data_IF_235767906885
#
_entry.id   IF_235767906885
#
_cell.length_a   1.000
_cell.length_b   1.000
_cell.length_c   1.000
_cell.angle_alpha   90.00
_cell.angle_beta   90.00
_cell.angle_gamma   90.00
#
_symmetry.space_group_name_H-M   'P 1'
#
loop_
_entity.id
_entity.type
_entity.pdbx_description
1 polymer ?
#
# COMPACT_ATOMS: atom_id res chain seq x y z
N UNK A 1 1.32 24.70 12.20
CA UNK A 1 1.06 24.47 10.62
C UNK A 1 0.30 23.75 10.77
N UNK A 2 -0.92 24.15 9.44
CA UNK A 2 -2.13 23.26 9.36
C UNK A 2 -1.75 22.41 7.54
N UNK A 3 -2.02 21.07 8.13
CA UNK A 3 -1.81 19.90 7.09
C UNK A 3 -2.66 20.37 5.85
N UNK A 4 -2.50 20.24 4.53
CA UNK A 4 -3.38 20.19 3.36
C UNK A 4 -4.20 19.18 2.63
N UNK A 5 -3.04 18.13 3.08
CA UNK A 5 -3.34 16.64 2.72
C UNK A 5 -3.30 15.39 3.25
N UNK A 6 -3.75 14.49 2.95
CA UNK A 6 -3.76 13.95 4.20
C UNK A 6 -3.58 12.26 3.11
N UNK A 7 -2.39 11.56 3.45
CA UNK A 7 -2.20 10.11 3.36
C UNK A 7 -2.47 9.12 4.15
N UNK A 8 -3.45 8.12 4.23
CA UNK A 8 -3.98 7.79 5.15
C UNK A 8 -4.26 5.97 4.81
N UNK A 9 -3.30 5.22 5.77
CA UNK A 9 -3.87 4.08 5.71
C UNK A 9 -5.23 3.39 6.14
N UNK A 10 -5.37 2.09 5.57
CA UNK A 10 -6.64 1.52 5.61
C UNK A 10 -7.10 0.56 7.15
N UNK A 11 -6.40 -0.39 6.75
CA UNK A 11 -6.63 -1.53 7.76
C UNK A 11 -5.46 -1.41 9.27
N UNK A 12 -6.33 -0.96 10.60
CA UNK A 12 -5.38 -0.73 10.88
C UNK A 12 -5.75 1.05 12.07
N UNK A 13 -5.77 1.67 10.83
CA UNK A 13 -6.34 3.21 10.84
C UNK A 13 -7.93 3.40 10.57
N UNK A 14 -8.86 2.92 9.48
CA UNK A 14 -9.96 3.64 9.71
C UNK A 14 -11.19 2.25 9.67
N UNK A 15 -10.55 1.44 9.41
CA UNK A 15 -11.35 -0.11 10.13
C UNK A 15 -10.33 -1.14 10.83
N UNK A 16 -10.94 -1.93 11.42
CA UNK A 16 -9.42 -3.50 11.72
C UNK A 16 -10.23 -4.98 11.09
N UNK A 17 -9.73 -4.87 10.28
CA UNK A 17 -10.43 -6.19 9.83
C UNK A 17 -12.06 -6.20 9.26
N UNK A 18 -12.94 -7.03 10.30
CA UNK A 18 -13.92 -6.70 10.17
C UNK A 18 -14.72 -5.79 11.17
N UNK A 19 -14.05 -4.89 12.14
CA UNK A 19 -14.28 -4.31 13.26
C UNK A 19 -14.48 -2.96 12.83
N UNK A 20 -15.11 -2.22 13.08
CA UNK A 20 -15.20 -0.64 12.55
C UNK A 20 -14.55 -0.40 13.84
N UNK A 21 -13.52 1.35 13.24
CA UNK A 21 -13.22 2.25 14.34
C UNK A 21 -13.84 3.49 14.08
N UNK A 22 -14.91 3.59 14.76
CA UNK A 22 -15.40 4.55 14.30
C UNK A 22 -14.88 5.97 14.65
N UNK A 23 -14.09 6.21 15.33
CA UNK A 23 -12.83 7.50 15.38
C UNK A 23 -11.95 7.79 13.48
N UNK A 24 -12.02 6.37 12.88
CA UNK A 24 -11.43 6.87 11.63
C UNK A 24 -12.62 7.24 11.05
N UNK A 25 -13.63 6.58 11.34
CA UNK A 25 -15.03 7.06 10.34
C UNK A 25 -15.35 8.42 10.37
N UNK A 26 -14.89 8.94 11.65
CA UNK A 26 -15.50 10.49 11.52
C UNK A 26 -14.34 11.25 11.00
N UNK A 27 -13.24 11.16 11.07
CA UNK A 27 -11.89 11.40 10.83
C UNK A 27 -12.07 11.52 9.13
N UNK A 28 -12.57 10.84 8.84
CA UNK A 28 -12.46 10.95 7.09
C UNK A 28 -14.13 11.94 6.40
N UNK A 29 -14.88 11.89 7.84
CA UNK A 29 -16.12 12.63 7.44
C UNK A 29 -16.01 13.85 7.79
N UNK A 30 -14.59 14.16 8.58
CA UNK A 30 -14.17 16.07 9.23
C UNK A 30 -13.32 16.14 8.38
N UNK A 31 -12.17 15.56 7.63
CA UNK A 31 -12.06 15.86 6.22
C UNK A 31 -12.57 16.51 5.30
N UNK A 32 -14.00 15.53 4.44
CA UNK A 32 -14.92 16.10 3.88
C UNK A 32 -15.43 17.16 3.88
N UNK A 33 -16.04 17.24 5.58
CA UNK A 33 -16.68 18.50 6.04
C UNK A 33 -15.73 19.39 5.58
N UNK A 34 -14.57 19.94 5.77
CA UNK A 34 -13.77 20.58 5.75
C UNK A 34 -13.10 20.88 4.08
N UNK A 35 -13.47 20.17 3.15
CA UNK A 35 -12.64 19.73 1.63
C UNK A 35 -11.32 19.73 2.05
N UNK A 36 -10.81 19.15 3.10
CA UNK A 36 -9.28 18.56 2.82
C UNK A 36 -9.30 17.61 2.04
N UNK A 37 -8.57 17.25 0.99
CA UNK A 37 -7.89 16.65 0.28
C UNK A 37 -6.94 15.44 1.06
N UNK A 38 -7.75 13.99 0.86
CA UNK A 38 -6.87 12.62 1.16
C UNK A 38 -6.97 11.96 0.06
N UNK A 39 -6.46 10.89 0.53
CA UNK A 39 -5.85 9.58 -0.43
C UNK A 39 -5.57 8.37 0.35
N UNK A 40 -6.66 7.24 0.48
CA UNK A 40 -6.48 6.33 0.72
C UNK A 40 -5.04 5.85 0.31
N UNK A 41 -3.89 4.98 0.91
CA UNK A 41 -2.98 4.51 0.40
C UNK A 41 -2.51 3.13 1.20
N UNK A 42 -2.29 1.85 0.50
CA UNK A 42 -2.83 0.68 1.11
C UNK A 42 -2.02 -0.13 -0.29
N UNK A 43 -1.35 -0.91 0.92
CA UNK A 43 -0.52 -2.06 0.12
C UNK A 43 -1.36 -3.55 0.02
N UNK A 44 -2.32 -3.41 0.06
CA UNK A 44 -3.47 -4.47 -0.65
C UNK A 44 -2.99 -4.79 -2.12
N UNK A 45 -3.27 -5.46 -2.88
CA UNK A 45 -3.18 -5.85 -3.85
C UNK A 45 -3.53 -6.77 -4.75
N UNK A 46 -5.39 -7.41 -3.53
CA UNK A 46 -5.94 -8.23 -3.87
C UNK A 46 -7.20 -7.70 -4.42
N UNK A 47 -7.51 -6.39 -4.04
CA UNK A 47 -8.77 -5.99 -4.64
C UNK A 47 -8.85 -4.58 -5.01
N UNK A 48 -9.81 -4.40 -5.92
CA UNK A 48 -9.91 -3.68 -6.99
C UNK A 48 -10.49 -1.96 -6.32
N UNK A 49 -9.83 -0.83 -6.28
CA UNK A 49 -10.21 0.64 -5.88
C UNK A 49 -11.87 0.00 -6.15
N UNK A 50 -12.64 -0.25 -6.58
CA UNK A 50 -14.28 -0.11 -6.53
C UNK A 50 -14.37 -1.45 -5.58
N UNK A 51 -13.62 -2.21 -5.52
CA UNK A 51 -14.21 -2.92 -4.10
C UNK A 51 -13.80 -2.54 -2.94
N UNK A 52 -12.57 -2.01 -3.01
CA UNK A 52 -12.28 -1.30 -1.65
C UNK A 52 -13.23 -0.09 -1.38
N UNK A 53 -13.99 0.73 -2.53
CA UNK A 53 -14.81 2.34 -2.35
C UNK A 53 -16.29 1.10 -1.45
N UNK A 54 -16.70 0.23 -2.11
CA UNK A 54 -17.88 -0.81 -1.68
C UNK A 54 -17.87 -1.21 -0.47
N UNK A 55 -16.63 -1.68 0.16
CA UNK A 55 -16.10 -1.85 1.23
C UNK A 55 -16.32 -1.21 2.09
N UNK A 56 -15.67 0.06 1.98
CA UNK A 56 -15.86 0.97 2.85
C UNK A 56 -17.12 1.84 3.10
N UNK A 57 -17.99 1.84 2.20
CA UNK A 57 -19.41 2.75 2.24
C UNK A 57 -20.15 1.42 2.84
N UNK A 58 -20.40 0.12 2.86
CA UNK A 58 -21.19 -0.63 3.02
C UNK A 58 -21.07 -1.22 4.17
N UNK A 59 -19.67 -1.11 5.21
CA UNK A 59 -19.05 -1.72 6.10
C UNK A 59 -18.69 -0.62 7.04
N UNK A 60 -18.18 0.27 6.68
CA UNK A 60 -17.33 1.61 7.79
C UNK A 60 -18.33 2.74 7.65
N UNK A 61 -19.17 2.49 6.86
CA UNK A 61 -19.74 4.11 7.01
C UNK A 61 -18.81 5.36 6.06
N UNK A 62 -17.96 4.86 5.46
CA UNK A 62 -16.66 5.98 4.91
C UNK A 62 -17.85 5.63 3.05
N UNK A 63 -18.76 6.88 2.51
CA UNK A 63 -18.66 7.44 1.37
C UNK A 63 -17.56 8.09 0.93
N UNK A 64 -16.56 7.83 -0.35
CA UNK A 64 -15.37 8.51 -0.65
C UNK A 64 -15.43 7.80 -2.25
N UNK A 65 -14.98 8.96 -3.03
CA UNK A 65 -14.45 9.09 -4.68
C UNK A 65 -13.83 7.72 -4.79
N UNK A 66 -13.65 7.59 -5.63
CA UNK A 66 -13.06 5.92 -6.24
C UNK A 66 -11.67 6.63 -6.43
N UNK A 67 -11.08 8.04 -6.67
CA UNK A 67 -10.25 8.65 -6.63
C UNK A 67 -8.93 8.99 -5.88
N UNK A 68 -9.93 8.88 -4.62
CA UNK A 68 -8.67 8.66 -3.24
C UNK A 68 -8.34 7.22 -2.82
N UNK A 69 -9.02 6.47 -3.59
CA UNK A 69 -8.21 5.06 -3.41
C UNK A 69 -7.06 4.98 -3.91
N UNK A 70 -5.79 5.01 -3.56
CA UNK A 70 -5.11 4.84 -4.28
C UNK A 70 -3.68 3.23 -3.55
N UNK A 71 -3.84 2.14 -4.21
CA UNK A 71 -3.38 0.79 -4.05
C UNK A 71 -1.70 0.51 -4.33
N UNK A 72 -1.55 -0.18 -4.14
CA UNK A 72 0.43 -0.70 -4.09
C UNK A 72 -0.02 -1.17 -5.86
N UNK A 73 -1.04 -1.98 -5.80
CA UNK A 73 -1.19 -2.65 -7.66
C UNK A 73 -1.28 -1.12 -8.54
N UNK A 74 -2.06 -0.01 -8.44
CA UNK A 74 -2.16 1.14 -9.02
C UNK A 74 -0.71 1.61 -9.32
N UNK A 75 -0.40 2.02 -8.35
CA UNK A 75 1.49 2.36 -7.97
C UNK A 75 2.22 1.48 -8.71
N UNK A 76 1.94 -0.04 -8.72
CA UNK A 76 2.70 -0.53 -9.24
C UNK A 76 2.56 -0.80 -10.96
N UNK A 77 1.48 -0.67 -11.68
CA UNK A 77 1.13 -0.22 -13.09
C UNK A 77 1.88 1.12 -13.09
N UNK A 78 1.73 2.09 -13.02
CA UNK A 78 2.08 3.27 -12.81
C UNK A 78 4.02 3.64 -12.88
N UNK A 79 4.14 2.75 -12.04
CA UNK A 79 5.33 2.56 -12.14
C UNK A 79 6.23 1.57 -13.49
N UNK A 80 5.57 0.69 -13.63
CA UNK A 80 5.50 -0.18 -15.29
C UNK A 80 5.61 0.98 -16.78
N UNK A 81 4.28 1.53 -16.41
CA UNK A 81 4.24 2.70 -17.60
C UNK A 81 5.46 3.64 -17.54
N UNK A 82 5.92 4.25 -16.35
CA UNK A 82 7.30 5.54 -16.60
C UNK A 82 8.50 4.67 -16.41
N UNK A 83 8.46 2.94 -16.26
CA UNK A 83 9.56 2.68 -16.83
C UNK A 83 9.97 1.88 -17.68
N UNK A 84 8.70 1.72 -19.09
CA UNK A 84 8.81 1.84 -20.45
C UNK A 84 9.37 0.90 -21.10
N UNK A 85 9.93 -0.38 -20.25
CA UNK A 85 10.58 -1.09 -21.04
C UNK A 85 9.68 -2.57 -22.20
N UNK A 86 8.65 -2.23 -22.20
CA UNK A 86 7.45 -3.37 -22.67
C UNK A 86 6.49 -2.90 -22.68
N UNK A 87 5.41 -4.01 -22.55
CA UNK A 87 4.04 -4.56 -22.79
C UNK A 87 4.16 -5.92 -22.06
N UNK A 88 5.00 -6.70 -22.08
CA UNK A 88 5.01 -8.00 -22.26
C UNK A 88 4.91 -8.10 -20.45
N UNK A 89 4.68 -8.74 -19.73
CA UNK A 89 4.85 -9.74 -18.36
C UNK A 89 4.30 -10.60 -17.53
N UNK A 90 4.99 -11.58 -17.18
CA UNK A 90 4.75 -12.46 -16.07
C UNK A 90 4.07 -11.95 -14.96
N UNK A 91 2.73 -12.34 -14.21
CA UNK A 91 2.27 -12.19 -13.09
C UNK A 91 1.78 -12.94 -12.29
N UNK A 92 2.82 -12.96 -10.86
CA UNK A 92 2.31 -14.14 -9.68
C UNK A 92 1.48 -12.98 -8.94
N UNK A 93 0.52 -13.01 -8.36
CA UNK A 93 -0.78 -11.98 -8.05
C UNK A 93 -2.29 -12.95 -8.01
N UNK A 94 -3.28 -12.25 -7.30
CA UNK A 94 -4.87 -12.57 -6.88
C UNK A 94 -4.98 -11.60 -7.83
N UNK A 95 -6.78 -11.41 -8.16
CA UNK A 95 -7.36 -11.39 -9.47
C UNK A 95 -7.19 -9.75 -9.43
N UNK A 96 -7.22 -8.55 -8.58
CA UNK A 96 -6.91 -7.38 -8.77
C UNK A 96 -5.94 -6.99 -9.00
N UNK A 97 -4.65 -7.16 -8.50
CA UNK A 97 -3.12 -6.94 -9.46
C UNK A 97 -3.43 -7.25 -10.85
N UNK A 98 -3.81 -8.41 -11.35
CA UNK A 98 -3.59 -8.94 -12.70
C UNK A 98 -4.72 -8.75 -13.92
N UNK A 99 -5.86 -7.96 -13.16
CA UNK A 99 -6.95 -7.18 -14.12
C UNK A 99 -6.43 -5.70 -14.07
N UNK A 100 -5.91 -5.04 -12.99
CA UNK A 100 -5.28 -3.82 -13.77
C UNK A 100 -3.93 -3.93 -14.35
N UNK A 101 -2.89 -4.93 -14.23
CA UNK A 101 -1.86 -4.83 -15.16
C UNK A 101 -2.87 -5.19 -16.44
N UNK A 102 -3.29 -6.09 -16.87
CA UNK A 102 -4.09 -5.73 -18.55
C UNK A 102 -4.76 -4.93 -18.64
N UNK A 103 -5.57 -4.39 -17.80
CA UNK A 103 -6.14 -2.90 -18.49
C UNK A 103 -5.28 -1.95 -18.49
N UNK A 104 -4.01 -2.16 -18.09
CA UNK A 104 -2.91 -1.03 -18.56
C UNK A 104 -2.21 -1.30 -19.57
N UNK A 105 -2.89 -2.75 -20.21
CA UNK A 105 -2.21 -2.90 -21.84
C UNK A 105 -1.20 -3.52 -22.06
N UNK A 106 -0.58 -4.15 -20.54
CA UNK A 106 0.14 -5.02 -20.43
C UNK A 106 -0.53 -6.74 -20.93
N UNK A 107 0.59 -7.59 -21.74
CA UNK A 107 0.31 -8.78 -22.52
C UNK A 107 0.85 -9.74 -21.31
N UNK A 108 0.23 -10.73 -21.28
CA UNK A 108 1.26 -12.05 -20.40
C UNK A 108 2.23 -12.58 -21.35
N UNK A 109 2.63 -13.04 -20.89
CA UNK A 109 4.34 -13.56 -21.55
C UNK A 109 5.01 -14.54 -20.50
N UNK A 110 4.71 -15.98 -20.79
CA UNK A 110 5.34 -16.73 -19.73
C UNK A 110 7.18 -17.13 -19.93
N UNK A 111 7.70 -16.81 -21.31
CA UNK A 111 8.82 -17.18 -21.99
C UNK A 111 9.58 -16.14 -21.65
N UNK A 112 9.58 -14.46 -22.13
CA UNK A 112 10.76 -13.64 -22.45
C UNK A 112 9.60 -12.11 -22.14
N UNK A 113 8.82 -12.35 -20.76
CA UNK A 113 8.33 -11.08 -20.10
C UNK A 113 9.44 -10.02 -20.34
N UNK A 114 9.04 -8.72 -20.44
CA UNK A 114 9.77 -7.14 -19.88
C UNK A 114 9.79 -7.36 -18.21
N UNK A 115 8.75 -7.31 -17.95
CA UNK A 115 8.75 -7.32 -16.37
C UNK A 115 8.06 -9.25 -15.86
N UNK A 116 8.77 -9.32 -14.63
CA UNK A 116 8.00 -9.92 -13.94
C UNK A 116 7.53 -9.89 -12.04
N UNK A 117 6.18 -9.38 -12.43
CA UNK A 117 5.54 -8.48 -11.40
C UNK A 117 5.24 -10.23 -10.25
N UNK A 118 5.71 -9.44 -8.71
CA UNK A 118 5.09 -10.88 -8.12
C UNK A 118 4.28 -9.81 -6.91
N UNK A 119 3.08 -10.44 -6.44
CA UNK A 119 2.38 -9.87 -5.45
C UNK A 119 1.97 -10.96 -4.44
N UNK A 120 0.92 -10.62 -3.51
CA UNK A 120 -0.01 -12.39 -2.60
C UNK A 120 -0.84 -12.73 -3.87
N UNK A 121 -0.21 -13.92 -4.06
CA UNK A 121 -1.08 -14.91 -4.50
C UNK A 121 -1.83 -16.25 -3.82
N UNK A 122 -2.50 -16.52 -3.63
CA UNK A 122 -3.28 -17.57 -2.87
C UNK A 122 -3.48 -18.74 -3.02
N UNK A 123 -3.41 -18.87 -4.21
CA UNK A 123 -2.62 -20.24 -5.52
C UNK A 123 -1.87 -20.05 -6.06
N UNK A 124 -0.35 -19.60 -5.03
CA UNK A 124 0.59 -19.85 -5.43
C UNK A 124 1.50 -20.92 -5.32
N UNK A 125 2.06 -21.86 -6.70
CA UNK A 125 2.47 -23.28 -6.71
C UNK A 125 3.76 -23.08 -7.34
N UNK A 126 4.22 -23.92 -7.03
CA UNK A 126 5.81 -24.06 -7.52
C UNK A 126 5.87 -24.27 -9.09
N UNK A 127 4.85 -24.21 -10.11
CA UNK A 127 5.42 -23.53 -11.42
C UNK A 127 5.18 -22.23 -11.80
N UNK A 128 4.33 -21.67 -10.89
CA UNK A 128 4.34 -20.05 -11.06
C UNK A 128 5.74 -19.43 -10.50
N UNK A 129 6.22 -20.08 -9.38
CA UNK A 129 7.33 -19.78 -9.05
C UNK A 129 9.01 -20.30 -9.78
N UNK A 130 8.32 -21.23 -10.48
CA UNK A 130 9.96 -21.67 -11.50
C UNK A 130 9.85 -20.76 -12.71
N UNK A 131 8.03 -20.31 -13.15
CA UNK A 131 8.36 -19.50 -14.17
C UNK A 131 9.28 -17.85 -14.40
N UNK A 132 8.50 -17.34 -13.18
CA UNK A 132 9.16 -16.20 -12.92
C UNK A 132 10.34 -16.46 -12.57
N UNK A 133 10.89 -17.15 -11.82
CA UNK A 133 12.48 -17.45 -11.75
C UNK A 133 13.42 -17.45 -12.69
N UNK A 134 12.40 -18.33 -14.13
CA UNK A 134 13.49 -18.63 -15.36
C UNK A 134 13.61 -17.32 -15.87
N UNK A 135 11.97 -16.53 -15.94
CA UNK A 135 12.01 -15.06 -17.02
C UNK A 135 13.11 -14.12 -16.18
N UNK A 136 13.11 -13.90 -14.69
CA UNK A 136 14.27 -13.15 -14.04
C UNK A 136 15.56 -13.22 -14.74
N UNK A 137 15.88 -14.61 -14.60
CA UNK A 137 17.55 -15.09 -14.67
C UNK A 137 17.82 -14.61 -16.19
N UNK A 138 16.46 -14.66 -16.69
CA UNK A 138 16.96 -14.90 -18.44
C UNK A 138 16.92 -13.11 -18.79
N UNK A 139 16.70 -11.92 -17.54
CA UNK A 139 16.99 -10.59 -17.54
C UNK A 139 15.34 -9.60 -17.54
N UNK A 140 14.38 -10.14 -17.06
CA UNK A 140 12.79 -10.04 -16.90
C UNK A 140 13.20 -8.41 -15.56
N UNK A 141 12.33 -7.58 -15.82
CA UNK A 141 12.59 -6.59 -14.36
C UNK A 141 12.07 -7.17 -13.28
N UNK A 142 12.51 -7.83 -12.13
CA UNK A 142 11.94 -8.46 -11.07
C UNK A 142 11.55 -7.23 -10.38
N UNK A 143 9.69 -6.92 -9.83
CA UNK A 143 8.79 -6.05 -9.46
C UNK A 143 8.30 -7.06 -8.03
N UNK A 144 8.41 -6.38 -6.88
CA UNK A 144 7.74 -6.89 -5.93
C UNK A 144 6.91 -5.65 -5.49
N UNK A 145 4.86 -6.53 -5.56
CA UNK A 145 4.12 -5.03 -4.83
C UNK A 145 4.36 -4.26 -3.53
N UNK A 146 4.89 -5.24 -2.66
CA UNK A 146 4.87 -4.44 -1.30
C UNK A 146 5.69 -5.57 -0.72
N UNK A 147 6.36 -5.24 0.16
CA UNK A 147 7.55 -5.82 1.19
C UNK A 147 6.53 -6.64 2.38
N UNK A 148 5.33 -6.71 2.80
CA UNK A 148 5.11 -7.07 3.60
C UNK A 148 4.93 -8.71 3.99
N UNK A 149 6.05 -9.11 4.81
CA UNK A 149 6.28 -10.52 5.10
C UNK A 149 5.30 -11.29 5.35
N UNK A 150 3.94 -10.52 6.04
CA UNK A 150 2.62 -11.26 6.78
C UNK A 150 1.28 -10.58 6.42
N UNK A 151 0.29 -11.56 6.56
CA UNK A 151 -1.16 -11.02 6.18
C UNK A 151 -1.72 -11.50 7.08
N UNK A 152 -2.38 -10.46 7.57
CA UNK A 152 -3.23 -10.93 8.91
C UNK A 152 -4.53 -11.75 8.73
N UNK A 153 -4.81 -13.07 8.65
CA UNK A 153 -6.35 -13.81 8.46
C UNK A 153 -7.12 -14.07 9.78
N UNK A 154 -8.10 -14.59 9.93
CA UNK A 154 -8.96 -15.28 10.54
C UNK A 154 -8.24 -16.70 11.43
N UNK A 155 -7.19 -16.95 10.31
CA UNK A 155 -6.10 -18.11 11.09
C UNK A 155 -5.05 -17.68 11.92
N UNK A 156 -4.58 -16.55 12.00
CA UNK A 156 -3.05 -16.07 12.37
C UNK A 156 -2.20 -15.21 11.03
N UNK A 157 -1.52 -15.11 11.25
CA UNK A 157 -0.15 -13.83 10.69
C UNK A 157 -0.01 -15.83 9.64
N UNK A 158 -0.39 -14.78 8.24
CA UNK A 158 -0.18 -15.92 6.92
C UNK A 158 1.34 -15.32 6.14
N UNK A 159 1.94 -15.70 5.29
CA UNK A 159 3.00 -15.40 4.39
C UNK A 159 2.24 -14.40 3.91
N UNK A 160 2.80 -13.32 3.54
CA UNK A 160 2.14 -11.88 2.86
C UNK A 160 3.13 -11.98 1.16
N UNK A 161 2.58 -10.87 -0.10
CA UNK A 161 3.51 -11.20 -0.91
C UNK A 161 4.69 -10.68 -0.36
N UNK A 162 5.33 -9.98 0.23
CA UNK A 162 6.55 -9.77 0.62
C UNK A 162 7.93 -11.30 1.06
N UNK A 163 7.17 -12.86 1.82
CA UNK A 163 7.68 -13.73 1.67
C UNK A 163 7.57 -14.32 0.59
N UNK A 164 7.00 -14.26 -0.43
CA UNK A 164 6.86 -14.85 -1.99
C UNK A 164 7.84 -14.36 -3.06
N UNK A 165 7.71 -12.65 -2.64
CA UNK A 165 9.11 -12.02 -3.17
C UNK A 165 10.09 -12.71 -2.60
N UNK A 166 10.50 -12.87 -1.37
CA UNK A 166 11.81 -13.19 -0.86
C UNK A 166 12.41 -14.62 -1.52
N UNK A 167 11.41 -15.42 -1.54
CA UNK A 167 11.92 -16.59 -1.93
C UNK A 167 12.13 -17.16 -3.70
N UNK A 168 11.59 -16.08 -4.29
CA UNK A 168 12.09 -15.82 -5.50
C UNK A 168 13.75 -15.03 -5.72
N UNK A 169 13.56 -14.04 -5.04
CA UNK A 169 14.65 -13.12 -4.95
C UNK A 169 16.00 -13.80 -4.32
N UNK A 170 15.74 -15.00 -3.42
CA UNK A 170 16.77 -16.41 -3.15
C UNK A 170 17.51 -16.77 -4.13
N UNK A 171 16.51 -17.33 -5.05
CA UNK A 171 16.11 -18.34 -6.14
C UNK A 171 16.75 -18.02 -7.23
N UNK A 172 16.80 -16.29 -7.33
CA UNK A 172 17.46 -15.59 -8.59
C UNK A 172 18.88 -15.17 -8.18
N UNK A 173 19.05 -14.63 -7.11
CA UNK A 173 19.95 -13.29 -6.32
C UNK A 173 19.60 -12.33 -6.92
N UNK A 174 18.85 -11.77 -7.54
CA UNK A 174 18.00 -10.55 -7.77
C UNK A 174 17.14 -9.73 -6.96
N UNK A 175 17.36 -8.41 -6.34
CA UNK A 175 16.71 -7.83 -5.47
C UNK A 175 15.39 -7.21 -6.21
N UNK A 176 14.11 -7.10 -6.21
CA UNK A 176 13.32 -6.68 -6.84
C UNK A 176 12.87 -5.43 -6.52
N UNK A 177 12.07 -4.66 -7.34
CA UNK A 177 12.23 -3.21 -7.37
C UNK A 177 10.83 -3.24 -6.43
N UNK A 178 10.85 -2.80 -5.00
CA UNK A 178 9.55 -2.96 -4.45
C UNK A 178 9.12 -1.50 -4.11
N UNK A 179 7.15 -1.59 -4.54
CA UNK A 179 6.76 -0.36 -4.90
C UNK A 179 5.83 0.08 -3.94
N UNK A 180 5.56 -0.99 -2.57
CA UNK A 180 4.37 0.15 -1.68
C UNK A 180 5.04 -0.10 -0.96
N UNK A 181 4.48 0.53 0.37
CA UNK A 181 5.05 1.38 1.72
C UNK A 181 5.68 0.27 2.52
N UNK A 182 6.85 0.63 2.81
CA UNK A 182 7.45 2.03 3.08
C UNK A 182 8.27 2.98 1.54
N UNK A 183 8.27 2.27 0.32
CA UNK A 183 9.10 2.30 -0.44
C UNK A 183 8.70 3.81 -0.82
N UNK A 184 9.38 4.38 -1.74
CA UNK A 184 9.27 5.79 -1.95
C UNK A 184 8.44 5.80 -3.00
N UNK A 185 8.48 4.75 -4.00
CA UNK A 185 7.61 4.68 -5.13
C UNK A 185 6.48 5.27 -5.29
N UNK A 186 5.47 4.41 -4.09
CA UNK A 186 4.07 4.48 -3.85
C UNK A 186 3.74 5.85 -3.00
N UNK A 187 4.81 6.66 -2.42
CA UNK A 187 4.74 7.84 -1.86
C UNK A 187 4.93 8.93 -2.54
N UNK A 188 5.78 9.05 -3.45
CA UNK A 188 6.48 9.84 -4.70
C UNK A 188 4.94 10.04 -5.88
N UNK A 189 3.75 8.68 -5.97
CA UNK A 189 3.11 8.44 -6.98
C UNK A 189 1.86 9.35 -5.89
N UNK A 190 1.55 8.81 -4.86
CA UNK A 190 0.22 9.57 -4.01
C UNK A 190 0.50 11.35 -3.40
N UNK A 191 1.96 11.09 -3.48
CA UNK A 191 1.82 12.83 -3.22
C UNK A 191 1.65 13.76 -4.67
N UNK A 192 2.16 12.94 -5.71
CA UNK A 192 1.93 13.61 -6.91
C UNK A 192 0.46 13.74 -7.22
N UNK A 193 -0.65 12.39 -7.21
CA UNK A 193 -1.61 12.50 -7.69
C UNK A 193 -2.62 13.50 -6.57
N UNK A 194 -1.99 13.91 -5.27
CA UNK A 194 -2.86 14.47 -4.11
C UNK A 194 -2.52 15.95 -4.99
N UNK A 195 -1.43 16.55 -5.45
CA UNK A 195 -0.98 17.56 -6.25
C UNK A 195 -0.42 18.21 -5.62
N UNK A 196 0.08 18.08 -3.96
CA UNK A 196 0.21 19.23 -3.56
C UNK A 196 1.71 18.92 -2.28
N UNK A 197 2.54 19.89 -1.77
CA UNK A 197 4.16 19.87 -2.13
C UNK A 197 4.40 18.91 -0.30
N UNK A 198 4.99 18.02 -0.14
CA UNK A 198 5.46 16.92 0.61
C UNK A 198 5.23 17.48 1.95
N UNK A 199 5.81 18.60 2.14
CA UNK A 199 5.42 19.15 3.85
C UNK A 199 4.30 19.75 3.66
N UNK A 200 3.14 20.13 3.27
CA UNK A 200 1.84 20.17 3.58
C UNK A 200 0.86 19.04 3.21
N UNK A 201 1.83 17.99 3.34
CA UNK A 201 1.08 16.57 3.22
C UNK A 201 1.69 15.94 4.87
N UNK A 202 0.41 15.02 5.31
CA UNK A 202 0.95 14.20 6.55
C UNK A 202 0.21 12.33 6.15
N UNK A 203 1.27 11.66 6.48
CA UNK A 203 0.63 10.42 5.99
C UNK A 203 0.47 9.69 7.56
N UNK A 204 -0.59 9.21 7.75
CA UNK A 204 -1.58 8.55 8.25
C UNK A 204 -1.54 7.05 8.85
N UNK A 205 -1.20 6.67 9.76
CA UNK A 205 -1.28 4.85 9.77
C UNK A 205 -1.46 4.27 11.28
N UNK A 206 -1.15 3.25 11.33
CA UNK A 206 -1.31 2.35 12.29
C UNK A 206 0.26 1.50 12.42
N UNK A 207 0.91 1.29 11.69
CA UNK A 207 1.84 0.09 11.48
C UNK A 207 3.21 1.33 10.67
N UNK A 208 4.02 1.22 12.16
CA UNK A 208 5.27 1.83 12.00
C UNK A 208 6.55 1.40 10.68
N UNK A 209 6.43 0.03 10.75
CA UNK A 209 7.66 0.05 9.17
C UNK A 209 6.88 -0.23 8.07
N UNK A 210 5.63 -0.01 8.03
CA UNK A 210 4.83 0.91 6.72
C UNK A 210 4.61 2.04 6.43
N UNK A 211 3.60 2.40 7.18
CA UNK A 211 3.64 3.83 7.63
C UNK A 211 3.88 4.50 8.01
N UNK A 212 4.79 4.47 9.07
CA UNK A 212 5.62 6.13 9.61
C UNK A 212 6.90 6.16 8.92
N UNK A 213 7.24 4.75 8.52
CA UNK A 213 8.66 4.62 7.73
C UNK A 213 8.20 5.33 6.73
N UNK A 214 6.91 5.12 5.99
CA UNK A 214 7.03 5.73 4.60
C UNK A 214 6.98 6.92 4.65
N UNK A 215 6.37 7.60 5.81
CA UNK A 215 6.22 9.35 6.03
C UNK A 215 8.12 9.95 6.24
N UNK A 216 8.93 9.27 7.12
CA UNK A 216 10.12 9.65 7.35
C UNK A 216 11.06 9.12 6.60
N UNK A 217 11.29 8.02 5.46
CA UNK A 217 11.98 7.89 4.49
C UNK A 217 11.58 8.86 3.01
N UNK A 218 10.58 9.41 3.21
CA UNK A 218 10.22 10.42 2.24
C UNK A 218 10.11 12.00 2.07
N UNK A 219 10.74 11.89 3.54
CA UNK A 219 9.90 13.78 4.13
C UNK A 219 9.01 14.18 3.91
N UNK A 220 7.50 12.99 4.54
CA UNK A 220 6.64 12.89 5.14
C UNK A 220 5.75 12.88 6.21
N UNK A 221 5.52 14.26 7.13
CA UNK A 221 5.49 14.19 8.55
C UNK A 221 4.03 13.59 8.32
N UNK A 222 4.62 12.84 10.06
CA UNK A 222 3.76 11.30 10.49
C UNK A 222 2.84 11.16 11.80
N UNK A 223 1.90 10.93 11.53
CA UNK A 223 0.66 10.73 12.60
C UNK A 223 0.37 9.16 12.63
N UNK A 224 1.02 8.52 13.83
CA UNK A 224 0.91 7.20 14.50
C UNK A 224 -0.65 6.96 15.08
N UNK A 225 -1.49 6.52 14.82
CA UNK A 225 -2.52 6.01 15.30
C UNK A 225 -2.45 4.20 16.13
N UNK A 226 -2.60 4.24 17.40
CA UNK A 226 -1.97 3.10 18.05
C UNK A 226 -3.36 1.70 18.33
N UNK A 227 -4.00 2.06 16.91
CA UNK A 227 -5.22 1.47 17.22
C UNK A 227 -5.01 -0.31 16.44
N UNK A 228 -4.17 -0.09 15.52
CA UNK A 228 -3.77 -1.61 14.42
C UNK A 228 -2.53 -2.33 15.11
N UNK A 229 -1.38 -1.72 14.09
CA UNK A 229 -0.51 -3.42 14.46
C UNK A 229 0.50 -2.60 15.29
N UNK A 230 1.29 -1.61 14.99
CA UNK A 230 2.01 -1.19 16.43
C UNK A 230 1.12 -0.63 17.39
N UNK A 231 1.67 -1.16 18.91
CA UNK A 231 1.26 -1.22 19.77
C UNK A 231 1.38 0.20 20.83
N UNK A 232 0.76 0.57 21.86
CA UNK A 232 1.39 1.85 22.58
C UNK A 232 2.47 1.45 23.43
N UNK A 233 2.62 -0.22 24.17
CA UNK A 233 3.43 -0.09 24.46
C UNK A 233 4.98 0.00 23.60
N UNK A 234 4.66 -0.50 22.38
CA UNK A 234 6.07 -0.24 21.58
C UNK A 234 6.86 1.00 21.40
N UNK A 235 5.57 2.17 21.39
CA UNK A 235 6.15 3.63 20.88
C UNK A 235 7.30 4.21 21.83
N UNK A 236 7.58 3.92 22.92
CA UNK A 236 8.91 4.92 23.29
C UNK A 236 9.82 4.09 23.14
N UNK A 237 9.77 3.11 22.33
CA UNK A 237 11.20 2.13 21.82
C UNK A 237 11.29 2.06 20.54
N UNK A 238 10.25 3.44 19.77
CA UNK A 238 10.84 3.32 18.60
C UNK A 238 12.23 4.10 18.01
N UNK A 239 12.89 3.61 17.14
CA UNK A 239 14.32 4.02 16.29
C UNK A 239 14.10 5.38 15.90
N UNK A 240 13.21 5.97 15.48
CA UNK A 240 12.83 7.37 15.28
C UNK A 240 11.19 7.75 15.29
N UNK A 241 10.90 8.67 16.42
CA UNK A 241 9.39 9.08 16.71
C UNK A 241 8.73 9.11 15.72
N UNK A 242 7.46 8.88 15.50
CA UNK A 242 6.74 9.67 14.70
C UNK A 242 6.61 11.29 14.76
N UNK A 243 6.23 12.13 14.11
CA UNK A 243 5.68 13.84 13.97
C UNK A 243 4.54 13.76 15.44
N UNK A 244 3.42 12.83 15.57
CA UNK A 244 2.33 13.18 16.08
C UNK A 244 1.74 11.31 16.66
N UNK A 245 1.74 10.97 17.53
CA UNK A 245 1.21 9.70 18.16
C UNK A 245 -0.18 10.00 18.90
N UNK A 246 -1.24 9.49 18.29
CA UNK A 246 -2.42 9.28 19.26
C UNK A 246 -3.07 8.27 19.75
N UNK A 247 -3.75 8.01 20.46
CA UNK A 247 -4.78 6.72 21.00
C UNK A 247 -5.99 6.64 19.63
N UNK A 248 -6.45 7.81 19.76
CA UNK A 248 -7.44 7.71 18.94
C UNK A 248 -7.51 9.05 18.08
N UNK A 249 -8.02 8.83 16.78
CA UNK A 249 -8.06 9.60 15.30
C UNK A 249 -9.15 11.03 16.09
N UNK A 250 -9.65 10.65 17.10
CA UNK A 250 -10.87 11.81 17.64
C UNK A 250 -9.85 12.79 18.43
N UNK A 251 -8.85 12.53 18.78
CA UNK A 251 -7.93 13.63 19.72
C UNK A 251 -7.18 14.45 18.64
N UNK A 252 -7.44 14.14 17.38
CA UNK A 252 -6.86 15.05 16.21
C UNK A 252 -7.41 16.39 15.84
N UNK A 253 -6.38 17.60 16.10
CA UNK A 253 -7.43 18.79 15.71
C UNK A 253 -6.90 19.66 14.84
N UNK A 254 -7.64 19.49 13.62
CA UNK A 254 -7.62 19.98 12.21
C UNK A 254 -7.04 21.57 12.21
N UNK A 255 -7.48 21.93 13.27
CA UNK A 255 -6.76 23.76 13.74
C UNK A 255 -5.28 23.88 14.09
N UNK A 256 -5.00 22.58 14.96
CA UNK A 256 -3.54 23.06 15.65
C UNK A 256 -2.03 22.60 14.63
N UNK A 257 -2.86 21.46 14.04
CA UNK A 257 -1.84 20.71 13.08
C UNK A 257 -2.21 20.78 11.41
#
# INVERSE_FOLDING_TARGET
>A
MTYKGYLIDLDGTIYKGKDRIPAGEAFVHELQRRNIPYLFVTNNTTRTPETVQTMLAEQFNVETPIETIYTATLATVDYLNDKNLGKKVYVIGDVGLKQAIAEAGYIEDTDNPDYVVVGLDWEVDYEKLSIATLAIQKGAHFVGTNPDLNIPTERGLMPGAGSIITLIEVATRVKPVYIGKPNAIIMEKAVEHLGLPRQEVIMVGDNYLTDIRAGIDNGIPTLLVTTGFTKPEEVPGLPIQPDYVLSSLAEWDFNAH
#
